data_IF_071500637015
#
_entry.id   IF_071500637015
#
_cell.length_a   1.000
_cell.length_b   1.000
_cell.length_c   1.000
_cell.angle_alpha   90.00
_cell.angle_beta   90.00
_cell.angle_gamma   90.00
#
_symmetry.space_group_name_H-M   'P 1'
#
loop_
_entity.id
_entity.type
_entity.pdbx_description
1 polymer ?
#
# COMPACT_ATOMS: atom_id res chain seq x y z
N UNK A 1 -39.49 -29.97 64.22
CA UNK A 1 -38.97 -29.33 63.19
C UNK A 1 -37.53 -29.14 62.28
N UNK A 2 -38.06 -29.32 61.41
CA UNK A 2 -36.95 -29.58 60.25
C UNK A 2 -37.11 -28.35 58.87
N UNK A 3 -35.76 -27.34 59.59
CA UNK A 3 -35.78 -26.28 58.77
C UNK A 3 -35.11 -26.54 57.48
N UNK A 4 -35.58 -26.57 56.19
CA UNK A 4 -35.55 -26.99 55.13
C UNK A 4 -35.10 -25.61 54.24
N UNK A 5 -32.82 -25.68 54.12
CA UNK A 5 -32.17 -24.86 53.45
C UNK A 5 -32.34 -24.86 52.46
N UNK A 6 -33.21 -23.30 51.69
CA UNK A 6 -33.23 -23.10 50.50
C UNK A 6 -31.81 -23.30 49.59
N UNK A 7 -32.06 -23.67 48.31
CA UNK A 7 -31.00 -24.15 47.63
C UNK A 7 -30.17 -22.63 47.59
N UNK A 8 -29.18 -22.48 47.69
CA UNK A 8 -28.22 -21.03 47.37
C UNK A 8 -28.56 -21.33 45.88
N UNK A 9 -28.42 -19.92 45.22
CA UNK A 9 -28.33 -19.43 43.84
C UNK A 9 -27.19 -19.88 42.99
N UNK A 10 -27.01 -20.01 42.15
CA UNK A 10 -25.77 -20.51 41.04
C UNK A 10 -25.30 -19.06 41.01
N UNK A 11 -23.75 -19.22 41.11
CA UNK A 11 -23.06 -17.70 40.99
C UNK A 11 -23.34 -17.27 39.65
N UNK A 12 -23.24 -16.06 39.55
CA UNK A 12 -23.13 -15.00 38.35
C UNK A 12 -22.18 -15.67 37.24
N UNK A 13 -22.79 -16.40 36.26
CA UNK A 13 -21.51 -16.82 35.03
C UNK A 13 -20.66 -15.51 34.43
N UNK A 14 -19.43 -15.33 34.66
CA UNK A 14 -18.81 -14.58 34.91
C UNK A 14 -18.79 -13.52 33.13
N UNK A 15 -19.43 -12.94 33.06
CA UNK A 15 -19.35 -12.00 31.52
C UNK A 15 -18.19 -11.96 31.18
N UNK A 16 -17.85 -12.79 29.41
CA UNK A 16 -16.78 -12.43 28.80
C UNK A 16 -16.47 -11.23 28.59
N UNK A 17 -15.81 -10.33 29.05
CA UNK A 17 -14.95 -9.16 28.39
C UNK A 17 -14.89 -9.15 27.17
N UNK A 18 -15.71 -8.64 26.48
CA UNK A 18 -15.68 -8.59 25.32
C UNK A 18 -14.29 -7.99 24.52
N UNK A 19 -13.27 -8.59 24.22
CA UNK A 19 -12.06 -7.94 23.42
C UNK A 19 -12.24 -7.16 22.18
N UNK A 20 -12.42 -6.12 22.06
CA UNK A 20 -12.23 -5.17 20.91
C UNK A 20 -11.45 -5.94 19.90
N UNK A 21 -11.91 -5.63 18.57
CA UNK A 21 -11.57 -6.05 17.51
C UNK A 21 -10.64 -5.06 17.00
N UNK A 22 -9.24 -5.74 16.30
CA UNK A 22 -8.32 -4.35 15.57
C UNK A 22 -8.61 -3.89 14.88
N UNK A 23 -8.73 -2.41 14.36
CA UNK A 23 -9.22 -1.88 13.14
C UNK A 23 -8.40 -2.11 12.40
N UNK A 24 -8.38 -2.07 11.67
CA UNK A 24 -7.47 -2.86 9.88
C UNK A 24 -8.02 -1.93 8.56
N UNK A 25 -6.89 -1.38 8.04
CA UNK A 25 -7.33 -0.40 6.88
C UNK A 25 -7.10 -1.58 5.88
N UNK A 26 -8.13 -1.36 4.90
CA UNK A 26 -8.48 -1.65 3.56
C UNK A 26 -8.53 -0.78 2.24
N UNK A 27 -7.48 -1.06 1.59
CA UNK A 27 -7.69 -0.60 0.23
C UNK A 27 -8.47 -1.05 -0.71
N UNK A 28 -9.29 -0.92 -1.19
CA UNK A 28 -10.01 -1.03 -2.90
C UNK A 28 -9.17 -1.35 -3.79
N UNK A 29 -7.98 -1.34 -4.17
CA UNK A 29 -7.24 -1.48 -5.09
C UNK A 29 -6.80 -3.23 -5.64
N UNK A 30 -6.91 -3.47 -6.26
CA UNK A 30 -6.32 -4.59 -7.30
C UNK A 30 -5.13 -5.42 -6.64
N UNK A 31 -4.41 -4.35 -6.29
CA UNK A 31 -2.75 -4.73 -5.87
C UNK A 31 -2.83 -5.02 -4.21
N UNK A 32 -4.09 -5.19 -3.99
CA UNK A 32 -4.02 -5.23 -2.09
C UNK A 32 -5.30 -6.53 -2.17
N UNK A 33 -5.94 -6.77 -3.29
CA UNK A 33 -6.83 -8.12 -3.29
C UNK A 33 -6.16 -9.02 -2.81
N UNK A 34 -4.59 -9.67 -3.23
CA UNK A 34 -4.16 -10.77 -2.33
C UNK A 34 -4.13 -10.99 -0.95
N UNK A 35 -4.19 -9.90 -0.24
CA UNK A 35 -3.54 -9.66 0.74
C UNK A 35 -4.74 -9.78 1.73
N UNK A 36 -6.09 -9.75 1.16
CA UNK A 36 -7.32 -10.22 1.70
C UNK A 36 -8.15 -10.96 1.42
N UNK A 37 -8.32 -11.61 0.18
CA UNK A 37 -8.75 -12.56 -0.50
C UNK A 37 -8.91 -13.71 0.71
N UNK A 38 -7.98 -14.45 0.82
CA UNK A 38 -6.96 -15.13 1.90
C UNK A 38 -7.73 -15.06 2.92
N UNK A 39 -7.87 -13.73 3.98
CA UNK A 39 -8.63 -13.84 5.21
C UNK A 39 -9.90 -13.55 5.33
N UNK A 40 -10.73 -13.50 3.80
CA UNK A 40 -11.99 -13.72 3.56
C UNK A 40 -12.25 -15.09 3.68
N UNK A 41 -11.67 -16.04 2.64
CA UNK A 41 -11.79 -17.48 2.42
C UNK A 41 -11.51 -18.31 3.77
N UNK A 42 -10.66 -17.81 4.65
CA UNK A 42 -10.37 -18.59 5.97
C UNK A 42 -11.72 -17.93 7.14
N UNK A 43 -12.22 -17.02 6.96
CA UNK A 43 -12.83 -16.38 7.87
C UNK A 43 -11.96 -15.57 8.94
N UNK A 44 -10.63 -15.64 8.87
CA UNK A 44 -9.92 -14.03 9.86
C UNK A 44 -10.77 -13.25 9.75
N UNK A 45 -11.51 -12.80 8.77
CA UNK A 45 -11.74 -11.30 8.65
C UNK A 45 -12.32 -11.52 9.73
N UNK A 46 -13.52 -11.79 9.82
CA UNK A 46 -14.35 -11.79 11.45
C UNK A 46 -13.78 -11.07 12.85
N UNK A 47 -12.35 -11.59 12.56
CA UNK A 47 -11.47 -11.06 13.91
C UNK A 47 -11.43 -9.38 13.64
N UNK A 48 -11.11 -9.13 13.11
CA UNK A 48 -11.13 -7.70 12.63
C UNK A 48 -12.38 -6.98 12.35
N UNK A 49 -11.67 -5.10 12.73
CA UNK A 49 -12.69 -4.37 12.23
C UNK A 49 -12.12 -4.04 11.04
N UNK A 50 -13.00 -3.83 9.89
CA UNK A 50 -12.32 -3.21 8.39
C UNK A 50 -12.64 -2.27 8.22
N UNK A 51 -11.73 -1.24 7.98
CA UNK A 51 -11.97 0.39 7.69
C UNK A 51 -11.48 0.27 5.98
N UNK A 52 -12.62 0.11 4.92
CA UNK A 52 -12.29 1.11 4.00
C UNK A 52 -12.23 2.65 3.23
N UNK A 53 -10.99 2.74 2.79
CA UNK A 53 -10.96 3.88 2.47
C UNK A 53 -10.16 3.86 1.36
N UNK A 54 -9.80 5.53 1.10
CA UNK A 54 -8.71 6.11 0.11
C UNK A 54 -7.18 5.43 0.67
N UNK A 55 -6.25 5.46 -0.15
CA UNK A 55 -4.58 5.67 0.41
C UNK A 55 -4.44 6.62 1.05
N UNK A 56 -5.28 8.03 0.83
CA UNK A 56 -5.00 8.94 1.63
C UNK A 56 -5.54 9.24 2.51
N UNK A 57 -7.16 8.58 2.66
CA UNK A 57 -7.73 8.36 3.90
C UNK A 57 -7.52 7.17 5.12
N UNK A 58 -6.79 6.26 4.24
CA UNK A 58 -6.09 5.23 5.64
C UNK A 58 -4.85 5.75 5.89
N UNK A 59 -4.10 6.58 5.46
CA UNK A 59 -2.75 6.91 5.96
C UNK A 59 -3.13 8.31 7.08
N UNK A 60 -4.29 9.25 6.72
CA UNK A 60 -4.37 9.90 8.10
C UNK A 60 -4.93 9.66 9.31
N UNK A 61 -6.13 8.51 9.20
CA UNK A 61 -6.55 7.46 9.70
C UNK A 61 -5.77 6.76 10.80
N UNK A 62 -4.73 6.20 9.97
CA UNK A 62 -3.56 5.53 10.66
C UNK A 62 -2.45 6.66 11.43
N UNK A 63 -2.40 7.50 11.07
CA UNK A 63 -1.45 8.67 11.87
C UNK A 63 -2.42 8.81 13.07
N UNK A 64 -3.69 9.93 12.59
CA UNK A 64 -4.92 9.95 13.78
C UNK A 64 -4.91 9.24 14.70
N UNK A 65 -4.67 8.09 14.35
CA UNK A 65 -5.01 6.70 15.71
C UNK A 65 -6.58 6.03 15.22
N UNK A 66 -6.86 6.89 14.19
CA UNK A 66 -8.40 5.89 14.13
C UNK A 66 -8.20 4.72 13.63
N UNK A 67 -7.30 4.04 13.40
CA UNK A 67 -6.55 2.67 12.72
C UNK A 67 -5.48 2.23 13.64
N UNK A 68 -5.78 0.57 13.80
CA UNK A 68 -4.68 0.61 14.62
C UNK A 68 -3.39 -0.33 13.79
N UNK A 69 -3.68 -0.71 12.71
CA UNK A 69 -2.85 -1.52 11.78
C UNK A 69 -3.65 -0.77 10.58
N UNK A 70 -2.62 -1.13 9.19
CA UNK A 70 -3.49 -0.94 8.16
C UNK A 70 -1.79 -0.37 6.78
N UNK A 71 -2.40 -0.63 5.49
CA UNK A 71 -1.35 0.02 4.62
C UNK A 71 -1.35 1.30 4.52
N UNK A 72 -0.26 1.82 4.68
CA UNK A 72 0.29 3.30 4.82
C UNK A 72 1.18 3.42 3.12
N UNK A 73 1.32 4.19 2.77
CA UNK A 73 1.73 4.98 1.83
C UNK A 73 3.39 4.98 2.20
N UNK A 74 4.58 4.62 1.71
CA UNK A 74 6.17 4.79 1.96
C UNK A 74 5.78 5.82 2.56
N UNK A 75 5.89 7.18 1.58
CA UNK A 75 6.37 8.81 2.48
C UNK A 75 5.50 9.29 3.68
N UNK A 76 4.41 8.45 3.62
CA UNK A 76 3.29 8.94 5.14
C UNK A 76 4.04 7.95 6.02
N UNK A 77 4.51 6.63 6.12
CA UNK A 77 5.68 5.87 6.93
C UNK A 77 6.61 6.83 7.20
N UNK A 78 7.48 7.22 6.33
CA UNK A 78 8.44 7.70 7.01
C UNK A 78 8.46 9.07 7.74
N UNK A 79 7.09 9.80 7.65
CA UNK A 79 6.96 10.85 8.30
C UNK A 79 6.64 10.65 9.69
N UNK A 80 6.24 9.46 10.06
CA UNK A 80 5.25 8.86 10.96
C UNK A 80 6.43 7.96 11.67
N UNK A 81 7.75 7.54 11.12
CA UNK A 81 8.44 6.51 11.61
C UNK A 81 8.63 6.32 13.62
N UNK A 82 8.69 7.36 13.90
CA UNK A 82 8.44 7.64 15.42
C UNK A 82 7.52 6.58 16.23
N UNK A 83 6.13 6.88 15.45
CA UNK A 83 4.92 6.45 16.11
C UNK A 83 3.88 5.59 15.65
N UNK A 84 4.79 4.48 14.47
CA UNK A 84 4.58 3.63 13.68
C UNK A 84 5.90 2.70 13.34
N UNK A 85 5.53 1.27 13.45
CA UNK A 85 6.19 -0.41 13.39
C UNK A 85 5.71 -0.55 11.93
N UNK A 86 6.57 -1.10 11.46
CA UNK A 86 6.49 -1.83 9.70
C UNK A 86 6.16 -3.41 10.54
N UNK A 87 5.58 -3.84 9.25
CA UNK A 87 4.82 -5.37 9.28
C UNK A 87 5.95 -5.66 8.57
N UNK A 88 7.00 -7.14 8.98
CA UNK A 88 8.06 -7.20 8.23
C UNK A 88 7.43 -8.29 7.20
N UNK A 89 8.10 -8.93 6.34
CA UNK A 89 7.73 -9.37 4.55
C UNK A 89 6.42 -9.60 4.42
N UNK A 90 6.07 -7.93 4.17
CA UNK A 90 4.53 -7.44 3.73
C UNK A 90 4.65 -6.13 3.41
N UNK A 91 4.54 -5.95 2.38
CA UNK A 91 4.41 -4.17 1.65
C UNK A 91 3.67 -4.63 0.36
N UNK A 92 3.30 -3.62 -0.25
CA UNK A 92 3.67 -3.13 -2.10
C UNK A 92 4.76 -2.89 -2.53
N UNK A 93 5.18 -3.06 -3.46
CA UNK A 93 6.65 -2.90 -4.17
C UNK A 93 6.54 -3.58 -5.35
N UNK A 94 7.79 -3.84 -6.02
CA UNK A 94 8.40 -3.87 -7.48
C UNK A 94 9.98 -4.20 -7.38
N UNK A 95 10.12 -5.32 -7.90
CA UNK A 95 11.67 -5.06 -8.24
C UNK A 95 11.66 -5.63 -9.71
N UNK A 96 11.39 -4.06 -10.40
CA UNK A 96 11.24 -3.61 -12.15
C UNK A 96 9.75 -2.62 -12.24
N UNK A 97 9.59 -3.84 -13.32
CA UNK A 97 7.85 -2.93 -13.73
C UNK A 97 6.93 -3.10 -12.43
N UNK A 98 5.96 -1.79 -11.91
CA UNK A 98 5.06 -2.12 -11.14
C UNK A 98 3.32 -2.18 -11.84
N UNK A 99 3.48 -1.69 -12.90
CA UNK A 99 2.62 -1.68 -14.16
C UNK A 99 1.35 -0.89 -13.60
N UNK A 100 1.09 -0.09 -12.39
CA UNK A 100 0.35 0.33 -11.89
C UNK A 100 0.62 2.01 -10.93
N UNK A 101 2.00 2.41 -11.34
CA UNK A 101 2.40 3.48 -10.82
C UNK A 101 3.22 4.31 -11.81
N UNK A 102 2.37 5.12 -12.38
CA UNK A 102 3.25 5.57 -14.07
C UNK A 102 3.12 6.70 -14.62
N UNK A 103 3.87 7.22 -15.17
CA UNK A 103 4.14 8.74 -16.14
C UNK A 103 3.34 8.17 -17.47
N UNK A 104 2.43 9.03 -17.53
CA UNK A 104 1.79 8.67 -18.84
C UNK A 104 2.18 10.10 -19.38
N UNK A 105 3.22 10.19 -20.92
CA UNK A 105 2.89 10.98 -21.48
C UNK A 105 2.48 11.37 -22.99
N UNK A 106 2.52 12.58 -23.12
CA UNK A 106 2.34 13.59 -25.02
C UNK A 106 3.81 13.11 -25.46
N UNK A 107 4.44 13.37 -25.06
CA UNK A 107 6.10 13.73 -25.22
C UNK A 107 7.37 12.61 -24.27
N UNK A 108 8.74 12.75 -25.17
CA UNK A 108 9.67 12.40 -24.47
C UNK A 108 9.64 12.97 -23.03
N UNK A 109 9.71 12.34 -22.12
CA UNK A 109 10.02 13.02 -20.46
C UNK A 109 11.29 14.19 -20.48
N UNK A 110 12.25 14.00 -21.95
CA UNK A 110 13.17 15.34 -21.52
C UNK A 110 12.81 16.46 -22.01
N UNK A 111 11.13 16.50 -22.72
CA UNK A 111 10.56 17.36 -23.13
C UNK A 111 9.69 18.15 -22.44
N UNK A 112 9.72 17.57 -21.00
CA UNK A 112 8.48 17.95 -19.97
C UNK A 112 9.16 18.64 -19.61
N UNK A 113 10.27 20.24 -19.59
CA UNK A 113 10.83 20.82 -18.78
C UNK A 113 9.99 21.94 -18.95
N UNK A 114 9.44 22.47 -17.75
CA UNK A 114 8.77 23.78 -17.53
C UNK A 114 7.26 23.20 -18.19
N UNK A 115 6.89 21.75 -18.32
CA UNK A 115 5.94 21.66 -19.22
C UNK A 115 5.25 21.33 -17.95
N UNK A 116 3.50 21.48 -17.95
CA UNK A 116 2.50 21.28 -16.82
C UNK A 116 2.31 19.53 -16.89
N UNK A 117 2.77 19.12 -15.50
CA UNK A 117 2.44 17.76 -15.32
C UNK A 117 1.70 17.69 -14.67
N UNK A 118 0.36 17.16 -14.47
CA UNK A 118 -0.82 16.17 -13.65
C UNK A 118 -0.34 15.60 -12.93
N UNK A 119 -0.74 15.54 -11.44
CA UNK A 119 -0.35 14.48 -10.31
C UNK A 119 -1.81 14.12 -10.08
N UNK A 120 -1.86 12.57 -9.63
CA UNK A 120 -3.18 12.61 -9.39
C UNK A 120 -3.40 12.23 -7.78
N UNK A 121 -4.90 13.09 -6.92
CA UNK A 121 -4.45 13.32 -5.54
C UNK A 121 -4.35 12.23 -4.57
N UNK A 122 -4.54 10.84 -5.32
CA UNK A 122 -4.71 9.49 -4.24
C UNK A 122 -3.25 9.27 -3.72
N UNK A 123 -2.25 9.95 -4.44
CA UNK A 123 -0.43 9.03 -3.85
C UNK A 123 -0.22 10.25 -3.49
N UNK A 124 0.99 9.84 -2.36
CA UNK A 124 1.96 10.43 -1.89
C UNK A 124 3.30 10.01 -2.21
N UNK A 125 3.62 8.66 -2.08
CA UNK A 125 5.03 8.35 -2.53
C UNK A 125 5.04 7.87 -4.30
N UNK A 126 4.15 7.87 -4.70
CA UNK A 126 4.32 7.46 -6.37
C UNK A 126 4.62 9.11 -6.79
N UNK A 127 3.97 10.52 -6.95
CA UNK A 127 3.93 11.31 -6.83
C UNK A 127 5.30 12.02 -6.36
N UNK A 128 5.63 12.03 -4.99
CA UNK A 128 6.92 11.84 -4.94
C UNK A 128 8.42 11.60 -5.48
N UNK A 129 7.83 10.28 -5.34
CA UNK A 129 9.22 9.16 -6.47
C UNK A 129 9.28 9.96 -8.63
N UNK A 130 8.05 9.85 -8.79
CA UNK A 130 8.09 10.72 -10.62
C UNK A 130 8.57 12.28 -10.43
N UNK A 131 8.00 13.19 -9.46
CA UNK A 131 9.14 14.34 -9.66
C UNK A 131 10.75 13.92 -8.98
N UNK A 132 10.86 13.42 -8.05
CA UNK A 132 12.26 12.76 -7.90
C UNK A 132 12.93 12.61 -9.08
N UNK A 133 12.15 11.16 -9.93
CA UNK A 133 12.98 10.51 -11.23
C UNK A 133 13.09 11.64 -12.32
N UNK A 134 12.41 12.48 -12.82
CA UNK A 134 12.12 13.68 -13.68
C UNK A 134 13.43 14.67 -12.73
N UNK A 135 13.42 15.26 -12.16
CA UNK A 135 14.67 16.24 -11.58
C UNK A 135 16.02 15.85 -11.58
N UNK A 136 16.12 14.51 -11.57
CA UNK A 136 17.83 13.88 -10.67
C UNK A 136 18.12 12.83 -11.97
N UNK A 137 16.98 11.91 -12.56
CA UNK A 137 17.30 11.08 -13.61
C UNK A 137 17.08 11.56 -14.86
N UNK A 138 15.84 12.34 -15.09
CA UNK A 138 15.37 12.98 -16.26
C UNK A 138 16.49 14.24 -16.39
N UNK A 139 16.35 15.41 -15.70
CA UNK A 139 17.03 16.12 -15.42
C UNK A 139 16.32 17.46 -16.16
N UNK A 140 14.53 17.19 -15.71
CA UNK A 140 13.57 18.02 -15.87
C UNK A 140 12.95 18.66 -15.16
N UNK A 141 12.76 19.68 -14.85
CA UNK A 141 11.36 20.55 -14.00
C UNK A 141 10.34 21.21 -14.64
N UNK A 142 9.25 19.86 -14.42
CA UNK A 142 8.25 20.60 -14.42
C UNK A 142 7.36 21.41 -13.70
N UNK A 143 6.07 22.04 -14.31
CA UNK A 143 4.94 22.91 -13.65
C UNK A 143 4.57 21.78 -13.00
N UNK A 144 3.73 21.35 -11.29
CA UNK A 144 2.77 20.40 -11.23
C UNK A 144 2.04 20.72 -11.01
N UNK A 145 0.90 20.31 -10.58
CA UNK A 145 -0.53 20.51 -10.12
C UNK A 145 -1.38 18.97 -10.08
N UNK A 146 -2.00 19.10 -8.88
CA UNK A 146 -2.83 18.16 -8.13
C UNK A 146 -4.58 18.27 -9.05
N UNK A 147 -4.60 17.15 -9.12
CA UNK A 147 -5.99 16.63 -9.39
C UNK A 147 -6.76 15.38 -9.70
N UNK A 148 -7.83 14.88 -9.87
CA UNK A 148 -8.35 13.63 -9.42
C UNK A 148 -7.85 12.89 -10.76
N UNK A 149 -7.56 11.76 -10.87
CA UNK A 149 -7.04 10.58 -11.37
C UNK A 149 -7.61 10.36 -12.43
N UNK A 150 -7.98 11.25 -13.25
CA UNK A 150 -8.61 10.60 -14.78
C UNK A 150 -8.03 10.95 -15.82
N UNK A 151 -7.32 10.14 -16.04
CA UNK A 151 -6.19 10.33 -17.50
C UNK A 151 -6.74 11.30 -18.53
N UNK A 152 -8.16 11.62 -19.27
CA UNK A 152 -8.56 12.20 -20.49
C UNK A 152 -8.65 13.59 -19.65
N UNK A 153 -8.99 13.91 -18.74
CA UNK A 153 -8.91 15.31 -17.82
C UNK A 153 -7.72 15.98 -17.83
N UNK A 154 -6.30 14.93 -16.89
CA UNK A 154 -5.59 15.35 -16.94
C UNK A 154 -4.24 15.38 -18.01
N UNK A 155 -4.83 14.92 -19.22
CA UNK A 155 -3.97 15.32 -20.66
C UNK A 155 -4.55 16.08 -21.84
N UNK A 156 -5.67 16.37 -21.06
CA UNK A 156 -6.16 17.71 -21.85
C UNK A 156 -6.26 18.94 -21.38
N UNK A 157 -5.52 18.74 -19.66
CA UNK A 157 -4.22 20.54 -19.46
C UNK A 157 -3.24 19.88 -19.33
N UNK A 158 -2.41 18.98 -18.92
CA UNK A 158 -1.46 18.89 -19.04
C UNK A 158 -0.44 17.85 -20.12
N UNK A 159 1.01 17.89 -20.43
CA UNK A 159 1.77 17.00 -21.10
C UNK A 159 1.87 15.56 -20.80
N UNK A 160 2.23 15.50 -19.47
CA UNK A 160 1.82 14.15 -18.75
C UNK A 160 0.97 14.49 -17.06
N UNK A 161 1.00 12.61 -17.01
CA UNK A 161 0.25 12.47 -16.09
C UNK A 161 1.24 11.44 -15.08
N UNK A 162 0.67 11.26 -13.78
CA UNK A 162 0.97 10.51 -12.74
C UNK A 162 -0.11 9.86 -12.25
N UNK A 163 -0.23 8.80 -12.78
CA UNK A 163 -1.51 8.17 -11.99
C UNK A 163 -1.10 6.64 -11.16
N UNK A 164 -1.83 6.07 -10.33
CA UNK A 164 -1.52 5.21 -9.69
C UNK A 164 -3.11 4.10 -9.56
N UNK A 165 -2.73 2.86 -9.01
CA UNK A 165 -3.95 1.79 -8.70
C UNK A 165 -4.38 1.54 -9.96
N UNK A 166 -5.46 0.82 -9.76
CA UNK A 166 -6.49 0.39 -11.35
C UNK A 166 -6.88 1.52 -12.13
N UNK A 167 -6.66 2.63 -12.26
CA UNK A 167 -6.63 3.85 -12.92
C UNK A 167 -5.00 3.47 -14.05
N UNK A 168 -3.92 3.38 -12.93
CA UNK A 168 -2.75 3.60 -13.73
C UNK A 168 -2.79 2.38 -14.84
N UNK A 169 -3.55 0.78 -14.40
CA UNK A 169 -3.65 -0.51 -15.29
C UNK A 169 -4.52 -0.12 -16.66
N UNK A 170 -5.52 0.72 -16.14
CA UNK A 170 -6.21 1.15 -16.67
C UNK A 170 -5.81 2.33 -18.12
N UNK A 171 -5.01 3.07 -17.22
CA UNK A 171 -4.23 4.03 -18.54
C UNK A 171 -3.02 2.99 -19.51
N UNK A 172 -2.31 2.27 -19.03
CA UNK A 172 -1.49 1.11 -19.55
C UNK A 172 -2.06 0.62 -21.03
N UNK A 173 -3.17 -0.33 -20.20
CA UNK A 173 -3.38 -1.51 -21.15
C UNK A 173 -4.54 -1.15 -22.24
N UNK A 174 -5.30 0.22 -22.12
CA UNK A 174 -6.47 0.43 -22.59
C UNK A 174 -6.22 1.90 -22.88
N UNK A 175 -6.04 2.93 -22.17
CA UNK A 175 -6.34 4.25 -22.75
C UNK A 175 -5.20 4.91 -23.27
N UNK A 176 -4.00 4.35 -23.11
CA UNK A 176 -2.46 5.20 -23.23
C UNK A 176 -2.68 5.01 -25.15
N UNK A 177 -2.85 3.57 -25.45
CA UNK A 177 -2.58 2.82 -27.05
C UNK A 177 -3.36 3.96 -27.33
N UNK A 178 -4.80 4.03 -26.85
CA UNK A 178 -5.95 4.66 -28.01
C UNK A 178 -5.35 5.90 -28.38
N UNK A 179 -4.73 6.73 -27.48
CA UNK A 179 -4.49 8.30 -27.06
C UNK A 179 -3.03 8.44 -28.15
N UNK A 180 -2.32 7.41 -28.33
CA UNK A 180 -1.11 7.09 -28.65
C UNK A 180 -0.15 8.00 -27.74
N UNK A 181 -0.20 7.74 -26.66
CA UNK A 181 0.43 8.55 -24.92
C UNK A 181 1.74 7.57 -24.64
N UNK A 182 2.63 7.80 -24.39
CA UNK A 182 4.28 7.52 -24.02
C UNK A 182 3.57 6.80 -22.32
N UNK A 183 4.21 5.57 -22.22
CA UNK A 183 4.10 4.99 -20.91
C UNK A 183 5.10 4.64 -20.22
N UNK A 184 5.70 5.26 -19.60
CA UNK A 184 6.72 4.93 -18.07
C UNK A 184 6.15 4.60 -16.87
N UNK A 185 6.78 3.58 -16.66
CA UNK A 185 6.59 2.60 -15.06
C UNK A 185 7.65 2.80 -14.30
N UNK A 186 7.00 3.61 -13.11
CA UNK A 186 7.68 4.03 -11.73
C UNK A 186 8.79 3.72 -11.74
N UNK A 187 8.40 1.91 -11.32
CA UNK A 187 8.84 0.93 -10.73
C UNK A 187 10.39 0.77 -11.37
N UNK A 188 10.13 0.14 -12.79
CA UNK A 188 11.27 0.44 -13.72
C UNK A 188 12.14 1.27 -13.79
N UNK A 189 11.54 2.21 -13.81
CA UNK A 189 12.70 3.72 -13.99
C UNK A 189 13.61 3.70 -12.41
N UNK A 190 13.22 3.58 -11.35
CA UNK A 190 13.87 2.87 -9.95
C UNK A 190 14.52 1.86 -10.37
N UNK A 191 14.14 0.95 -10.74
CA UNK A 191 15.37 -0.05 -10.71
C UNK A 191 16.31 0.09 -11.46
N UNK A 192 16.11 0.81 -12.79
CA UNK A 192 17.14 1.08 -13.68
C UNK A 192 18.13 2.10 -13.41
N UNK A 193 17.52 2.68 -12.12
CA UNK A 193 18.49 3.73 -11.91
C UNK A 193 19.32 3.77 -10.82
N UNK A 194 18.53 2.81 -9.36
CA UNK A 194 19.32 2.51 -8.29
C UNK A 194 19.84 1.08 -8.26
N UNK A 195 19.42 0.48 -8.95
CA UNK A 195 19.14 -1.12 -9.14
C UNK A 195 18.48 -1.93 -7.73
N UNK A 196 17.75 -1.20 -7.23
CA UNK A 196 16.38 -1.56 -5.95
C UNK A 196 15.13 -1.81 -6.34
N UNK A 197 15.13 -2.63 -5.60
CA UNK A 197 13.40 -2.83 -5.62
C UNK A 197 12.76 -1.34 -5.24
N UNK A 198 11.44 -1.25 -5.23
CA UNK A 198 11.15 -0.09 -4.67
C UNK A 198 9.67 -0.34 -3.81
N UNK A 199 9.51 0.46 -2.72
CA UNK A 199 8.42 -0.43 -2.14
C UNK A 199 7.15 1.53 -2.06
N UNK A 200 6.34 1.35 -2.20
CA UNK A 200 5.03 1.84 -2.68
C UNK A 200 4.49 2.15 -1.24
N UNK A 201 4.40 1.00 -0.63
CA UNK A 201 3.28 1.10 0.71
C UNK A 201 3.87 -0.09 1.50
N UNK A 202 3.84 0.47 2.98
CA UNK A 202 3.60 -0.91 3.72
C UNK A 202 2.69 -1.08 4.60
N UNK A 203 2.65 -2.16 5.10
CA UNK A 203 1.95 -2.39 6.80
C UNK A 203 2.68 -2.14 7.62
N UNK A 204 1.86 -1.19 8.79
CA UNK A 204 2.12 -1.20 9.72
C UNK A 204 1.55 -0.94 10.59
N UNK A 205 2.04 -1.38 12.03
CA UNK A 205 0.72 -0.85 13.38
C UNK A 205 1.27 0.42 14.18
N UNK A 206 0.31 1.22 14.80
CA UNK A 206 0.58 1.65 15.78
C UNK A 206 1.81 1.35 17.08
N UNK A 207 2.63 2.07 17.10
CA UNK A 207 3.42 1.64 18.32
C UNK A 207 2.55 1.55 19.99
N UNK A 208 1.49 2.45 20.46
CA UNK A 208 0.81 2.59 21.35
C UNK A 208 -0.26 1.94 21.13
N UNK A 209 -0.21 1.06 19.95
CA UNK A 209 -1.47 -0.27 19.64
C UNK A 209 -0.51 -1.47 20.20
N UNK A 210 0.51 -1.93 19.59
CA UNK A 210 1.68 -2.49 19.76
C UNK A 210 1.64 -2.65 21.15
N UNK A 211 2.16 -1.64 21.56
CA UNK A 211 2.29 -1.57 23.40
C UNK A 211 1.39 -1.95 24.16
N UNK A 212 0.43 -1.87 23.88
CA UNK A 212 -1.36 -2.53 24.96
C UNK A 212 -1.58 -3.83 24.20
N UNK A 213 -1.46 -4.30 22.97
CA UNK A 213 -1.67 -5.62 22.48
C UNK A 213 -1.01 -5.89 21.60
N UNK A 214 -0.10 -6.38 22.17
CA UNK A 214 1.49 -7.13 20.85
C UNK A 214 1.03 -8.52 20.38
N UNK A 215 0.05 -9.07 21.54
CA UNK A 215 -0.20 -10.75 20.68
C UNK A 215 -1.51 -10.21 19.61
N UNK A 216 -2.28 -9.24 19.00
CA UNK A 216 -3.32 -8.86 18.68
C UNK A 216 -2.47 -8.31 17.52
N UNK A 217 -1.46 -7.87 17.59
CA UNK A 217 -0.52 -7.08 16.16
C UNK A 217 0.12 -8.50 15.46
N UNK A 218 0.98 -9.10 16.25
CA UNK A 218 1.02 -10.68 15.84
C UNK A 218 0.07 -11.23 15.28
N UNK A 219 -0.86 -11.38 15.74
CA UNK A 219 -2.27 -12.00 14.89
C UNK A 219 -2.42 -11.65 13.82
N UNK A 220 -2.65 -10.48 13.41
CA UNK A 220 -3.18 -9.78 12.31
C UNK A 220 -2.00 -9.79 11.58
N UNK A 221 -0.49 -9.73 11.75
CA UNK A 221 0.23 -9.58 10.80
C UNK A 221 0.36 -11.37 10.15
N UNK A 222 0.23 -11.93 11.02
CA UNK A 222 0.67 -13.85 10.67
C UNK A 222 -0.51 -14.19 9.96
N UNK A 223 -2.13 -13.44 9.84
CA UNK A 223 -2.93 -13.86 9.43
C UNK A 223 -3.06 -13.33 7.82
N UNK A 224 -2.41 -11.78 7.83
CA UNK A 224 -1.67 -11.39 6.47
C UNK A 224 -1.34 -12.07 5.42
N UNK A 225 0.16 -12.11 6.10
CA UNK A 225 0.94 -13.19 5.95
C UNK A 225 0.12 -14.71 4.85
N UNK A 226 -0.28 -15.27 5.74
CA UNK A 226 -1.15 -16.09 5.30
C UNK A 226 -2.13 -16.28 4.32
N UNK A 227 -3.02 -14.82 3.94
CA UNK A 227 -3.89 -14.81 3.32
C UNK A 227 -3.01 -14.16 1.74
N UNK A 228 -1.63 -13.39 1.92
CA UNK A 228 -0.77 -13.37 0.63
C UNK A 228 -0.44 -14.93 0.52
N UNK A 229 0.01 -15.48 1.16
CA UNK A 229 0.37 -16.93 0.41
C UNK A 229 -0.46 -17.87 -0.21
N UNK A 230 -1.56 -17.85 1.03
CA UNK A 230 -2.59 -18.65 -0.23
C UNK A 230 -3.20 -18.19 -1.05
N UNK A 231 -3.58 -16.82 -0.93
CA UNK A 231 -3.81 -16.06 -2.47
C UNK A 231 -2.76 -16.62 -3.84
N UNK A 232 -1.29 -15.95 -3.00
CA UNK A 232 -0.28 -16.54 -4.57
C UNK A 232 -0.11 -17.91 -4.82
N UNK A 233 -0.91 -18.73 -3.82
CA UNK A 233 -0.69 -20.84 -4.54
C UNK A 233 -2.01 -20.81 -5.11
N UNK A 234 -3.22 -20.10 -4.77
CA UNK A 234 -4.52 -20.06 -5.83
C UNK A 234 -4.50 -19.15 -6.72
N UNK A 235 -3.72 -18.30 -7.27
CA UNK A 235 -3.35 -16.73 -7.89
C UNK A 235 -4.22 -17.05 -9.61
N UNK A 236 -4.01 -18.23 -9.93
CA UNK A 236 -5.31 -18.44 -11.13
C UNK A 236 -6.39 -18.13 -10.58
N UNK A 237 -6.97 -18.95 -9.98
CA UNK A 237 -8.46 -18.73 -9.09
C UNK A 237 -8.96 -17.39 -8.49
N UNK A 238 -7.87 -16.89 -7.62
CA UNK A 238 -8.12 -15.62 -7.58
C UNK A 238 -8.74 -14.62 -9.06
N UNK A 239 -7.70 -14.47 -10.01
CA UNK A 239 -7.55 -14.08 -11.01
C UNK A 239 -8.79 -14.32 -11.84
N UNK A 240 -9.20 -15.23 -12.02
CA UNK A 240 -10.62 -16.10 -12.86
C UNK A 240 -11.43 -14.89 -11.88
N UNK A 241 -11.58 -15.05 -10.59
CA UNK A 241 -12.69 -14.61 -9.67
C UNK A 241 -13.12 -12.97 -10.17
N UNK A 242 -11.89 -12.74 -9.58
CA UNK A 242 -11.31 -10.98 -10.33
C UNK A 242 -11.93 -10.54 -11.09
N UNK A 243 -11.82 -10.78 -12.59
CA UNK A 243 -11.70 -10.72 -13.76
C UNK A 243 -13.11 -10.78 -14.61
N UNK A 244 -14.01 -11.78 -13.72
CA UNK A 244 -15.45 -11.42 -13.69
C UNK A 244 -16.02 -10.48 -13.51
N UNK A 245 -15.45 -9.65 -12.85
CA UNK A 245 -16.35 -7.88 -12.10
C UNK A 245 -15.23 -6.88 -12.18
N UNK A 246 -14.07 -7.23 -12.96
CA UNK A 246 -13.11 -5.98 -13.06
C UNK A 246 -12.97 -5.75 -15.13
N UNK A 247 -12.61 -4.71 -15.14
CA UNK A 247 -12.07 -4.64 -16.57
C UNK A 247 -11.19 -5.12 -17.28
N UNK A 248 -10.38 -6.11 -16.64
CA UNK A 248 -9.04 -6.85 -17.02
C UNK A 248 -8.98 -8.17 -16.77
N UNK A 249 -9.11 -9.26 -18.09
CA UNK A 249 -8.58 -10.64 -17.78
C UNK A 249 -7.74 -11.13 -17.15
N UNK A 250 -8.03 -12.14 -16.75
CA UNK A 250 -7.36 -13.07 -15.44
C UNK A 250 -5.62 -13.42 -15.72
N UNK A 251 -5.03 -13.41 -17.06
CA UNK A 251 -4.03 -13.69 -17.61
C UNK A 251 -3.06 -12.37 -17.14
N UNK A 252 -3.96 -11.21 -17.57
CA UNK A 252 -3.51 -9.57 -16.77
C UNK A 252 -3.30 -9.77 -15.37
N UNK A 253 -4.37 -10.00 -14.87
CA UNK A 253 -4.32 -9.95 -13.28
C UNK A 253 -3.41 -10.68 -12.65
N UNK A 254 -2.96 -12.11 -13.66
CA UNK A 254 -1.89 -12.90 -12.81
C UNK A 254 -0.75 -12.70 -12.87
N UNK A 255 -0.10 -12.21 -14.17
CA UNK A 255 1.00 -11.26 -14.62
C UNK A 255 1.28 -10.35 -13.56
N UNK A 256 0.23 -9.71 -13.33
CA UNK A 256 0.04 -8.37 -12.54
C UNK A 256 0.51 -8.52 -11.00
N UNK A 257 -0.03 -9.60 -10.30
CA UNK A 257 -0.01 -10.84 -9.09
C UNK A 257 1.36 -11.36 -9.04
N UNK A 258 1.52 -11.63 -9.93
CA UNK A 258 3.32 -12.96 -9.83
C UNK A 258 4.30 -12.27 -10.30
N UNK A 259 4.27 -11.09 -11.58
CA UNK A 259 5.38 -10.75 -12.00
C UNK A 259 5.52 -9.54 -11.97
N UNK A 260 4.70 -8.11 -11.30
CA UNK A 260 4.69 -7.06 -11.75
C UNK A 260 5.21 -6.50 -9.71
N UNK A 261 3.87 -7.20 -9.15
CA UNK A 261 4.03 -6.72 -7.50
C UNK A 261 4.97 -7.82 -6.80
N UNK A 262 5.61 -7.23 -6.26
CA UNK A 262 6.63 -7.77 -5.22
C UNK A 262 5.91 -7.70 -3.43
N UNK A 263 5.43 -8.86 -3.26
CA UNK A 263 4.88 -8.48 -1.81
C UNK A 263 5.99 -8.81 -0.47
N UNK A 264 6.76 -8.59 -0.85
CA UNK A 264 7.64 -8.70 0.55
C UNK A 264 7.88 -7.42 1.13
N UNK A 265 8.77 -7.25 2.28
CA UNK A 265 9.60 -6.33 3.02
C UNK A 265 10.63 -6.72 3.83
N UNK A 266 11.81 -7.38 2.82
CA UNK A 266 13.26 -7.35 3.53
C UNK A 266 14.16 -6.89 3.14
N UNK A 267 15.47 -7.65 2.99
CA UNK A 267 16.62 -6.69 3.09
C UNK A 267 16.77 -5.79 2.31
N UNK A 268 16.79 -6.21 0.90
CA UNK A 268 16.14 -5.67 -0.51
C UNK A 268 15.81 -4.67 -0.47
N UNK A 269 14.44 -5.04 -0.23
CA UNK A 269 13.13 -3.76 0.29
C UNK A 269 13.74 -2.92 1.24
N UNK A 270 13.87 -3.03 2.21
CA UNK A 270 14.80 -2.33 3.52
C UNK A 270 15.85 -1.15 2.74
N UNK A 271 16.62 -1.55 1.84
CA UNK A 271 17.53 -0.86 1.08
C UNK A 271 17.24 -0.06 0.37
N UNK A 272 16.13 -0.47 -0.63
CA UNK A 272 15.23 0.97 -1.59
C UNK A 272 14.67 2.07 -1.00
N UNK A 273 14.06 1.68 0.54
CA UNK A 273 13.42 2.64 1.24
C UNK A 273 14.92 3.17 1.69
N UNK A 274 15.56 2.84 2.14
CA UNK A 274 16.88 4.16 2.27
C UNK A 274 17.53 4.78 1.50
N UNK A 275 17.43 4.07 0.17
CA UNK A 275 18.23 5.26 -0.56
C UNK A 275 16.56 5.74 -0.97
N UNK A 276 15.50 5.98 -1.06
CA UNK A 276 14.60 6.79 -1.43
C UNK A 276 14.31 7.85 -0.34
N UNK A 277 15.07 7.60 0.85
CA UNK A 277 14.75 8.49 2.33
C UNK A 277 16.29 9.04 1.94
N UNK A 278 17.34 8.31 1.56
CA UNK A 278 18.32 9.58 1.39
C UNK A 278 18.23 10.51 0.20
N UNK A 279 17.56 10.03 -0.59
CA UNK A 279 17.07 11.23 -1.66
C UNK A 279 16.41 12.49 -1.30
N UNK A 280 15.05 11.90 -0.43
CA UNK A 280 14.30 12.93 -1.02
C UNK A 280 13.85 13.28 0.63
N UNK A 281 14.71 12.89 1.73
CA UNK A 281 14.53 13.44 3.25
C UNK A 281 14.99 14.63 3.17
N UNK A 282 14.53 15.52 4.24
CA UNK A 282 14.61 16.96 4.75
C UNK A 282 13.42 17.64 4.94
N UNK A 283 13.61 19.00 5.37
CA UNK A 283 12.65 19.91 6.06
C UNK A 283 11.01 19.58 5.20
N UNK A 284 11.63 20.02 3.82
CA UNK A 284 10.28 19.40 2.92
C UNK A 284 9.54 18.40 3.10
N UNK A 285 10.50 17.59 2.81
CA UNK A 285 9.84 15.71 2.98
C UNK A 285 8.96 15.34 4.50
N UNK A 286 9.55 16.12 5.73
CA UNK A 286 9.00 15.96 6.76
C UNK A 286 9.92 15.02 8.12
N UNK A 287 10.87 14.40 7.10
CA UNK A 287 11.79 13.38 8.05
C UNK A 287 13.29 13.78 7.25
N UNK A 288 13.81 13.30 8.42
CA UNK A 288 16.07 13.19 8.10
C UNK A 288 15.79 11.92 6.90
N UNK A 289 16.71 12.72 6.19
CA UNK A 289 17.35 11.51 4.94
C UNK A 289 17.77 10.14 5.70
N UNK A 290 18.44 10.14 7.02
CA UNK A 290 18.63 8.73 7.68
C UNK A 290 17.51 7.86 8.71
N UNK A 291 16.79 8.55 8.19
CA UNK A 291 15.41 8.03 8.90
C UNK A 291 15.42 6.40 8.93
N UNK A 292 15.29 5.76 10.32
CA UNK A 292 15.41 4.19 10.56
C UNK A 292 13.73 3.75 10.66
N UNK A 293 13.73 2.84 9.31
CA UNK A 293 12.68 2.16 9.62
C UNK A 293 12.41 1.17 10.90
N UNK A 294 11.78 1.31 11.81
CA UNK A 294 11.18 -0.06 13.12
C UNK A 294 10.47 -1.22 12.12
N UNK A 295 10.88 -2.22 12.40
CA UNK A 295 10.19 -3.38 12.12
C UNK A 295 9.48 -4.05 13.06
N UNK A 296 8.27 -4.88 13.36
CA UNK A 296 7.55 -5.36 14.29
C UNK A 296 8.95 -6.41 14.38
N UNK A 297 9.15 -6.48 16.05
CA UNK A 297 9.96 -7.80 16.66
C UNK A 297 9.61 -8.87 16.59
N UNK A 298 9.66 -10.34 16.26
CA UNK A 298 9.25 -11.36 16.49
C UNK A 298 8.83 -11.80 18.06
N UNK A 299 7.76 -12.51 17.88
CA UNK A 299 6.87 -12.79 19.32
C UNK A 299 7.94 -13.22 20.44
N UNK A 300 8.08 -12.78 21.50
CA UNK A 300 8.62 -13.21 22.46
C UNK A 300 7.77 -15.04 22.84
N UNK A 301 9.13 -15.99 22.60
CA UNK A 301 9.00 -17.11 22.72
C UNK A 301 8.35 -17.73 24.14
#
# INVERSE_FOLDING_TARGET
>A
MTEQLAPEAPAPVPIPVRRRRPRVGHIQFLNCLPLFWGLARTGTLLDMELRTDTPDGLNDALAAGDLDIGPISLLEFLRHADDLVALPDIAVGSDGDVMSCLIVSQVPMEDLDGQRVALGSTSRTSVRLAQLLLAERVGVRPDYYVCPPDLRTMMSEAKAAVVIGDAALRAALHEAPRMGLRVHDLGRMWKDWTGLPFVFAVFAARRDFLDREPELVHRVHADLLASRDLSLAEVTKVCEQAAQWEEFDAATLERYYTTALDFSLGRAQLAGISEFAQRVGGDDAGFPPDVVVRLLEPAAS
#
